data_IF_071469187099
#
_entry.id   IF_071469187099
#
_cell.length_a   1.000
_cell.length_b   1.000
_cell.length_c   1.000
_cell.angle_alpha   90.00
_cell.angle_beta   90.00
_cell.angle_gamma   90.00
#
_symmetry.space_group_name_H-M   'P 1'
#
loop_
_entity.id
_entity.type
_entity.pdbx_description
1 polymer ?
#
# COMPACT_ATOMS: atom_id res chain seq x y z
N UNK A 1 23.28 -73.10 -28.19
CA UNK A 1 22.48 -72.01 -27.62
C UNK A 1 21.70 -71.98 -26.23
N UNK A 2 22.57 -72.20 -25.34
CA UNK A 2 21.76 -72.19 -24.07
C UNK A 2 22.42 -70.98 -23.20
N UNK A 3 23.51 -70.17 -23.51
CA UNK A 3 24.05 -69.52 -22.67
C UNK A 3 23.97 -67.87 -23.11
N UNK A 4 22.91 -67.63 -24.08
CA UNK A 4 22.37 -66.81 -24.66
C UNK A 4 20.96 -65.81 -24.04
N UNK A 5 20.28 -67.22 -23.39
CA UNK A 5 19.00 -66.93 -22.34
C UNK A 5 19.47 -66.36 -21.03
N UNK A 6 20.27 -67.34 -20.29
CA UNK A 6 20.40 -67.15 -19.12
C UNK A 6 21.45 -65.87 -18.71
N UNK A 7 22.35 -64.86 -19.76
CA UNK A 7 22.80 -63.78 -19.52
C UNK A 7 21.56 -62.51 -19.63
N UNK A 8 20.72 -63.10 -20.99
CA UNK A 8 19.91 -61.92 -20.85
C UNK A 8 18.71 -61.95 -19.28
N UNK A 9 18.32 -63.28 -19.00
CA UNK A 9 17.95 -63.01 -17.75
C UNK A 9 18.78 -62.54 -16.19
N UNK A 10 19.59 -62.64 -16.61
CA UNK A 10 20.79 -62.01 -15.50
C UNK A 10 20.63 -60.64 -15.71
N UNK A 11 20.78 -59.84 -16.66
CA UNK A 11 21.09 -58.67 -17.05
C UNK A 11 19.32 -57.30 -16.57
N UNK A 12 18.50 -58.41 -16.91
CA UNK A 12 17.21 -57.89 -16.54
C UNK A 12 17.28 -57.88 -14.97
N UNK A 13 16.98 -58.59 -14.60
CA UNK A 13 17.26 -58.93 -13.03
C UNK A 13 17.67 -58.06 -12.27
N UNK A 14 19.22 -57.67 -12.89
CA UNK A 14 20.03 -56.51 -12.26
C UNK A 14 19.97 -55.23 -12.53
N UNK A 15 19.01 -54.97 -13.98
CA UNK A 15 18.26 -53.52 -14.02
C UNK A 15 17.45 -53.23 -13.25
N UNK A 16 16.28 -54.41 -13.00
CA UNK A 16 15.50 -54.29 -11.82
C UNK A 16 15.29 -54.13 -10.40
N UNK A 17 16.69 -54.81 -9.90
CA UNK A 17 16.76 -54.40 -8.87
C UNK A 17 17.65 -52.71 -8.69
N UNK A 18 18.52 -52.57 -9.76
CA UNK A 18 18.65 -51.33 -9.84
C UNK A 18 17.56 -50.31 -9.80
N UNK A 19 16.79 -50.09 -10.62
CA UNK A 19 15.76 -49.41 -10.59
C UNK A 19 14.99 -49.37 -9.68
N UNK A 20 14.44 -50.60 -8.73
CA UNK A 20 13.77 -50.62 -7.78
C UNK A 20 14.57 -49.93 -6.22
N UNK A 21 15.68 -50.18 -6.26
CA UNK A 21 16.20 -49.49 -5.19
C UNK A 21 16.40 -47.65 -5.79
N UNK A 22 16.68 -47.55 -7.00
CA UNK A 22 16.53 -46.01 -6.79
C UNK A 22 15.64 -45.92 -6.55
N UNK A 23 14.32 -46.16 -6.48
CA UNK A 23 13.01 -45.93 -6.24
C UNK A 23 12.38 -45.84 -4.91
N UNK A 24 13.16 -47.09 -4.65
CA UNK A 24 12.74 -46.79 -3.01
C UNK A 24 13.88 -45.68 -2.46
N UNK A 25 14.98 -45.54 -3.24
CA UNK A 25 15.70 -43.96 -2.15
C UNK A 25 14.88 -42.82 -2.52
N UNK A 26 14.33 -42.89 -3.55
CA UNK A 26 13.77 -41.41 -4.12
C UNK A 26 12.25 -41.43 -2.90
N UNK A 27 11.66 -42.66 -2.79
CA UNK A 27 10.83 -42.70 -1.74
C UNK A 27 10.90 -42.22 -0.72
N UNK A 28 12.15 -42.61 0.24
CA UNK A 28 12.16 -42.83 1.26
C UNK A 28 13.25 -41.36 1.72
N UNK A 29 13.82 -40.79 0.73
CA UNK A 29 14.76 -39.68 0.79
C UNK A 29 14.31 -38.64 0.24
N UNK A 30 13.59 -38.53 -0.56
CA UNK A 30 12.70 -37.12 -0.98
C UNK A 30 11.37 -37.17 -0.39
N UNK A 31 11.41 -36.66 1.00
CA UNK A 31 9.80 -36.01 1.57
C UNK A 31 9.46 -34.82 0.83
N UNK A 32 8.44 -34.72 0.22
CA UNK A 32 8.16 -33.71 -0.81
C UNK A 32 8.17 -32.60 0.17
N UNK A 33 8.40 -31.34 -0.29
CA UNK A 33 8.71 -29.93 0.73
C UNK A 33 7.44 -29.51 1.75
N UNK A 34 7.58 -29.41 3.01
CA UNK A 34 6.21 -29.04 3.52
C UNK A 34 5.58 -28.26 2.62
N UNK A 35 4.03 -28.40 2.58
CA UNK A 35 3.03 -27.75 1.75
C UNK A 35 2.96 -26.36 2.56
N UNK A 36 3.02 -25.36 1.88
CA UNK A 36 2.98 -23.41 2.66
C UNK A 36 1.63 -23.45 3.15
N UNK A 37 1.72 -23.35 4.10
CA UNK A 37 0.74 -22.92 5.41
C UNK A 37 -0.20 -21.40 4.41
N UNK A 38 -1.14 -21.74 3.72
CA UNK A 38 -1.97 -20.81 3.24
C UNK A 38 -3.15 -20.01 3.88
N UNK A 39 -3.12 -20.73 5.13
CA UNK A 39 -4.59 -20.14 6.20
C UNK A 39 -3.91 -20.16 7.87
N UNK A 40 -3.81 -18.89 7.49
CA UNK A 40 -2.82 -18.65 9.40
C UNK A 40 -3.83 -18.20 10.69
N UNK A 41 -4.28 -18.89 11.04
CA UNK A 41 -5.60 -18.64 12.17
C UNK A 41 -5.21 -18.99 13.18
N UNK A 42 -3.65 -18.83 13.89
CA UNK A 42 -3.01 -19.00 15.14
C UNK A 42 -1.78 -17.96 15.23
N UNK A 43 -1.93 -17.02 16.29
CA UNK A 43 -0.44 -16.62 16.33
C UNK A 43 0.96 -17.41 16.45
N UNK A 44 1.67 -16.81 15.72
CA UNK A 44 3.40 -17.97 15.37
C UNK A 44 3.88 -16.62 13.96
N UNK A 45 5.11 -17.71 13.78
CA UNK A 45 6.07 -17.01 12.80
C UNK A 45 5.64 -18.31 11.41
N UNK A 46 5.11 -17.80 10.44
CA UNK A 46 5.00 -18.34 9.32
C UNK A 46 6.08 -18.15 8.12
N UNK A 47 6.51 -18.88 7.63
CA UNK A 47 7.81 -18.99 6.10
C UNK A 47 9.38 -19.35 6.78
N UNK A 48 9.94 -19.80 6.00
CA UNK A 48 11.33 -20.15 6.67
C UNK A 48 12.36 -19.47 7.12
N UNK A 49 13.56 -19.74 7.48
CA UNK A 49 14.67 -18.90 7.22
C UNK A 49 15.26 -18.95 5.60
N UNK A 50 14.76 -19.35 4.64
CA UNK A 50 15.27 -19.25 3.27
C UNK A 50 13.74 -18.90 2.29
N UNK A 51 13.60 -19.12 1.48
CA UNK A 51 12.23 -18.09 0.66
C UNK A 51 11.86 -19.43 0.17
N UNK A 52 10.21 -19.46 0.71
CA UNK A 52 8.66 -20.18 0.50
C UNK A 52 8.39 -19.27 -0.90
N UNK A 53 7.36 -20.03 -1.60
CA UNK A 53 6.69 -20.11 -2.36
C UNK A 53 5.56 -20.33 -1.96
N UNK A 54 4.23 -19.11 -2.42
CA UNK A 54 3.22 -19.57 -2.53
C UNK A 54 2.20 -19.62 -3.67
N UNK A 55 2.19 -20.73 -4.52
CA UNK A 55 1.18 -20.76 -5.77
C UNK A 55 0.28 -19.58 -6.52
N UNK A 56 -0.91 -19.92 -5.00
CA UNK A 56 -2.20 -18.98 -5.18
C UNK A 56 -2.10 -18.18 -3.81
N UNK A 57 -3.37 -17.71 -3.50
CA UNK A 57 -3.66 -16.93 -2.34
C UNK A 57 -3.37 -17.33 -0.90
N UNK A 58 -3.04 -16.34 0.13
CA UNK A 58 -3.19 -17.11 1.47
C UNK A 58 -3.80 -16.03 2.19
N UNK A 59 -4.40 -16.54 3.41
CA UNK A 59 -5.18 -15.71 4.32
C UNK A 59 -4.60 -15.57 5.52
N UNK A 60 -4.45 -14.51 6.57
CA UNK A 60 -3.95 -14.09 7.50
C UNK A 60 -4.85 -13.71 8.15
N UNK A 61 -5.57 -14.53 9.54
CA UNK A 61 -6.74 -14.32 9.92
C UNK A 61 -6.68 -14.44 11.65
N UNK A 62 -5.54 -14.39 12.41
CA UNK A 62 -5.17 -13.95 13.24
C UNK A 62 -3.99 -12.97 13.71
N UNK A 63 -4.48 -12.46 15.54
CA UNK A 63 -3.34 -11.30 15.50
C UNK A 63 -1.99 -12.06 16.32
N UNK A 64 -1.14 -11.27 15.76
CA UNK A 64 0.45 -11.93 16.47
C UNK A 64 0.93 -12.22 15.54
N UNK A 65 1.00 -12.82 14.16
CA UNK A 65 1.32 -13.32 12.92
C UNK A 65 2.47 -12.68 12.41
N UNK A 66 3.68 -13.35 12.67
CA UNK A 66 4.40 -12.66 11.75
C UNK A 66 4.96 -13.64 10.50
N UNK A 67 4.59 -13.27 8.93
CA UNK A 67 5.43 -13.94 7.70
C UNK A 67 6.32 -13.71 7.28
N UNK A 68 7.20 -14.23 7.51
CA UNK A 68 8.63 -13.82 6.42
C UNK A 68 9.30 -14.70 5.30
N UNK A 69 9.82 -14.30 4.52
CA UNK A 69 10.75 -14.74 3.52
C UNK A 69 9.73 -15.62 2.72
N UNK A 70 9.15 -14.64 2.56
CA UNK A 70 7.17 -15.94 1.38
C UNK A 70 6.81 -14.95 0.25
N UNK A 71 7.59 -15.61 -0.62
CA UNK A 71 6.57 -15.30 -2.05
C UNK A 71 5.28 -15.68 -2.44
N UNK A 72 4.49 -14.74 -2.03
CA UNK A 72 3.12 -15.51 -2.72
C UNK A 72 2.32 -14.41 -4.47
N UNK A 73 2.22 -15.67 -4.72
CA UNK A 73 1.70 -15.29 -6.15
C UNK A 73 0.65 -14.73 -6.36
N UNK A 74 -0.46 -15.52 -5.62
CA UNK A 74 -1.54 -14.36 -5.60
C UNK A 74 -2.08 -13.04 -4.73
N UNK A 75 -3.02 -13.32 -4.21
CA UNK A 75 -3.38 -12.26 -3.27
C UNK A 75 -2.99 -12.66 -1.54
N UNK A 76 -2.62 -11.79 -1.03
CA UNK A 76 -3.00 -11.95 0.28
C UNK A 76 -4.06 -11.24 1.42
N UNK A 77 -4.62 -12.03 2.21
CA UNK A 77 -5.78 -11.26 3.10
C UNK A 77 -5.66 -11.37 4.63
N UNK A 78 -5.54 -9.74 5.00
CA UNK A 78 -5.29 -9.62 6.00
C UNK A 78 -7.00 -9.61 6.56
N UNK A 79 -7.82 -10.71 7.49
CA UNK A 79 -9.33 -11.00 7.16
C UNK A 79 -9.64 -10.09 9.03
N UNK A 80 -10.31 -9.71 8.72
CA UNK A 80 -11.52 -9.11 9.50
C UNK A 80 -11.40 -9.40 11.17
N UNK A 81 -10.89 -10.80 10.83
CA UNK A 81 -11.04 -11.67 12.66
C UNK A 81 -9.72 -11.60 13.57
N UNK A 82 -8.45 -10.99 12.81
CA UNK A 82 -6.98 -10.03 13.53
C UNK A 82 -7.95 -9.27 13.80
N UNK A 83 -8.83 -8.39 13.97
CA UNK A 83 -9.74 -7.22 14.69
C UNK A 83 -8.43 -6.16 14.97
N UNK A 84 -8.21 -5.65 16.06
CA UNK A 84 -6.74 -4.75 16.48
C UNK A 84 -5.63 -5.24 16.52
N UNK A 85 -5.77 -6.64 16.20
CA UNK A 85 -4.36 -6.97 15.94
C UNK A 85 -3.11 -6.74 15.75
N UNK A 86 -2.04 -7.47 16.07
CA UNK A 86 -0.83 -7.07 14.86
C UNK A 86 -0.11 -8.08 14.34
N UNK A 87 0.26 -7.84 12.76
CA UNK A 87 0.87 -8.52 12.05
C UNK A 87 1.92 -7.84 11.42
N UNK A 88 3.19 -8.98 11.12
CA UNK A 88 4.42 -8.04 10.65
C UNK A 88 4.57 -9.10 9.40
N UNK A 89 4.72 -8.19 8.49
CA UNK A 89 5.21 -8.68 7.10
C UNK A 89 7.13 -8.55 6.70
N UNK A 90 7.72 -9.92 6.72
CA UNK A 90 9.13 -9.22 6.88
C UNK A 90 10.09 -10.11 5.29
N UNK A 91 10.03 -9.29 4.51
CA UNK A 91 10.79 -10.05 3.37
C UNK A 91 10.12 -10.80 2.75
N UNK A 92 8.53 -10.25 2.58
CA UNK A 92 7.40 -10.69 1.64
C UNK A 92 7.10 -10.25 0.72
N UNK A 93 7.30 -10.84 -0.87
CA UNK A 93 6.67 -10.64 -1.68
C UNK A 93 5.43 -11.14 -2.25
N UNK A 94 4.39 -9.67 -2.51
CA UNK A 94 2.93 -10.13 -2.91
C UNK A 94 2.45 -9.73 -3.94
N UNK A 95 2.63 -10.40 -5.60
CA UNK A 95 2.66 -10.24 -6.41
C UNK A 95 1.14 -9.69 -6.79
N UNK A 96 -0.03 -10.18 -6.43
CA UNK A 96 -1.50 -9.98 -6.35
C UNK A 96 -1.88 -8.77 -5.29
N UNK A 97 -2.72 -8.69 -4.91
CA UNK A 97 -3.21 -7.78 -4.11
C UNK A 97 -3.14 -8.09 -2.73
N UNK A 98 -2.68 -7.27 -1.37
CA UNK A 98 -2.69 -7.54 -0.25
C UNK A 98 -3.85 -6.88 0.41
N UNK A 99 -5.28 -7.48 0.21
CA UNK A 99 -6.10 -6.76 1.24
C UNK A 99 -6.32 -6.91 2.76
N UNK A 100 -6.22 -5.78 3.36
CA UNK A 100 -6.61 -5.15 4.85
C UNK A 100 -7.59 -4.91 5.21
N UNK A 101 -7.98 -5.83 5.93
CA UNK A 101 -9.81 -5.85 6.62
C UNK A 101 -9.65 -5.98 8.27
N UNK A 102 -8.16 -5.89 8.70
CA UNK A 102 -8.26 -6.13 9.85
C UNK A 102 -6.83 -5.38 10.27
N UNK A 103 -6.66 -5.23 11.65
CA UNK A 103 -5.70 -4.64 12.27
C UNK A 103 -5.63 -3.16 12.77
N UNK A 104 -5.59 -3.02 14.00
CA UNK A 104 -5.51 -1.60 15.07
C UNK A 104 -4.72 -0.58 14.46
N UNK A 105 -4.55 0.41 15.84
CA UNK A 105 -3.94 1.55 15.02
C UNK A 105 -2.23 1.25 15.49
N UNK A 106 -1.54 0.27 15.75
CA UNK A 106 -0.66 0.09 15.69
C UNK A 106 -0.34 -1.58 15.10
N UNK A 107 -1.02 -1.87 13.89
CA UNK A 107 -0.99 -3.34 13.78
C UNK A 107 0.19 -3.70 12.68
N UNK A 108 -0.45 -2.95 11.46
CA UNK A 108 0.78 -3.60 10.38
C UNK A 108 1.67 -3.51 9.84
N UNK A 109 2.75 -3.96 10.36
CA UNK A 109 4.20 -3.33 9.43
C UNK A 109 4.75 -4.53 8.81
N UNK A 110 5.22 -3.75 7.34
CA UNK A 110 5.61 -4.40 6.30
C UNK A 110 7.25 -3.80 6.32
N UNK A 111 8.48 -4.90 6.28
CA UNK A 111 9.41 -4.12 6.23
C UNK A 111 9.84 -5.26 5.42
N UNK A 112 10.84 -4.84 3.97
CA UNK A 112 11.92 -5.04 3.08
C UNK A 112 10.13 -5.95 2.32
N UNK A 113 9.30 -5.45 2.09
CA UNK A 113 8.62 -5.80 1.36
C UNK A 113 7.87 -5.46 0.20
N UNK A 114 7.70 -6.37 -0.50
CA UNK A 114 7.19 -5.98 -2.43
C UNK A 114 5.77 -5.97 -2.34
N UNK A 115 4.91 -5.17 -2.33
CA UNK A 115 3.71 -5.04 -2.80
C UNK A 115 2.97 -4.93 -3.91
N UNK A 116 2.24 -5.82 -4.88
CA UNK A 116 2.31 -5.03 -6.19
C UNK A 116 1.16 -3.86 -5.83
N UNK A 117 -0.12 -4.45 -4.97
CA UNK A 117 -1.16 -3.57 -4.69
C UNK A 117 -1.73 -3.70 -3.17
N UNK A 118 -1.52 -2.68 -2.30
CA UNK A 118 -2.04 -2.68 -1.15
C UNK A 118 -3.58 -2.25 -0.87
N UNK A 119 -4.41 -2.76 -0.63
CA UNK A 119 -6.12 -2.25 -0.39
C UNK A 119 -6.34 -2.52 0.51
N UNK A 120 -6.18 -1.20 1.19
CA UNK A 120 -7.22 -0.42 2.74
C UNK A 120 -8.46 -0.41 2.75
N UNK A 121 -9.54 -1.64 3.89
CA UNK A 121 -11.00 -1.07 3.59
C UNK A 121 -11.33 -1.99 4.76
N UNK A 122 -10.99 -1.38 5.97
CA UNK A 122 -11.18 -2.10 7.17
C UNK A 122 -12.79 -1.25 7.61
N UNK A 123 -14.06 -2.02 7.40
CA UNK A 123 -15.05 -1.44 7.91
C UNK A 123 -15.52 -0.59 9.07
N UNK A 124 -14.56 -1.25 10.24
CA UNK A 124 -15.07 -0.40 11.45
C UNK A 124 -13.74 -0.15 12.26
N UNK A 125 -13.42 0.69 12.72
CA UNK A 125 -12.38 1.62 13.36
C UNK A 125 -11.14 1.64 12.50
N UNK A 126 -10.01 2.27 13.01
CA UNK A 126 -8.27 2.90 12.47
C UNK A 126 -7.54 1.74 12.14
N UNK A 127 -6.77 1.23 10.77
CA UNK A 127 -6.02 0.51 10.59
C UNK A 127 -4.35 1.75 10.76
N UNK A 128 -3.57 1.28 11.07
CA UNK A 128 -2.10 1.56 10.80
C UNK A 128 -1.18 0.94 9.91
N UNK A 129 -0.26 1.23 8.89
CA UNK A 129 0.39 0.37 8.19
C UNK A 129 1.84 1.25 8.08
N UNK A 130 2.56 0.39 8.80
CA UNK A 130 3.53 1.38 8.66
C UNK A 130 4.49 0.58 7.71
N UNK A 131 5.29 0.83 6.89
CA UNK A 131 6.54 0.66 5.63
C UNK A 131 7.85 1.12 6.48
N UNK A 132 8.72 0.08 6.29
CA UNK A 132 10.10 -0.09 6.72
C UNK A 132 11.21 -0.27 5.52
N UNK A 133 12.31 0.08 6.12
CA UNK A 133 13.54 -0.31 5.35
C UNK A 133 13.15 -0.45 3.68
N UNK A 134 13.23 -1.82 2.82
CA UNK A 134 13.19 -1.52 1.28
C UNK A 134 12.18 -1.90 0.61
N UNK A 135 11.33 -1.48 1.46
CA UNK A 135 9.29 -2.18 1.22
C UNK A 135 8.71 -1.30 0.27
N UNK A 136 8.46 -1.76 -0.80
CA UNK A 136 7.71 -0.91 -1.94
C UNK A 136 6.52 -1.60 -2.41
N UNK A 137 5.77 -0.21 -2.58
CA UNK A 137 4.50 -0.44 -2.62
C UNK A 137 4.18 0.20 -3.93
N UNK A 138 3.48 -0.63 -5.00
CA UNK A 138 3.40 -0.27 -6.51
C UNK A 138 2.08 1.16 -6.61
N UNK A 139 1.16 -0.04 -5.95
CA UNK A 139 -0.17 1.21 -5.75
C UNK A 139 -1.01 0.99 -4.20
N UNK A 140 -1.28 1.93 -3.41
CA UNK A 140 -1.94 1.69 -2.41
C UNK A 140 -3.79 2.14 -2.73
N UNK A 141 -4.73 1.61 -2.29
CA UNK A 141 -6.01 2.24 -2.39
C UNK A 141 -6.18 2.41 -0.97
N UNK A 142 -7.09 3.02 -0.19
CA UNK A 142 -7.50 3.20 1.09
C UNK A 142 -8.92 3.95 1.20
N UNK A 143 -9.24 2.92 1.48
CA UNK A 143 -11.16 2.93 1.83
C UNK A 143 -11.26 3.20 3.49
N UNK A 144 -12.01 4.29 4.03
CA UNK A 144 -12.40 3.85 5.42
C UNK A 144 -11.39 4.75 6.30
N UNK A 145 -11.02 4.10 7.35
CA UNK A 145 -10.09 4.93 8.09
C UNK A 145 -8.72 4.46 8.23
N UNK A 146 -7.59 5.18 7.97
CA UNK A 146 -6.44 4.44 7.71
C UNK A 146 -5.20 5.45 7.85
N UNK A 147 -4.16 4.96 8.86
CA UNK A 147 -2.83 5.87 8.64
C UNK A 147 -1.55 5.26 8.44
N UNK A 148 -0.80 5.69 7.12
CA UNK A 148 0.12 4.93 6.09
C UNK A 148 1.39 6.28 7.27
N UNK A 149 2.38 5.15 7.64
CA UNK A 149 3.89 5.32 7.88
C UNK A 149 4.68 5.41 6.63
N UNK A 150 5.93 5.86 6.62
CA UNK A 150 6.69 5.26 6.13
C UNK A 150 8.03 5.82 7.29
N UNK A 151 8.93 4.59 7.47
CA UNK A 151 9.68 5.03 8.31
C UNK A 151 11.04 4.35 8.20
N UNK A 152 12.14 5.15 8.44
CA UNK A 152 13.26 4.42 7.63
C UNK A 152 13.31 4.08 6.44
N UNK A 153 13.09 4.37 5.59
CA UNK A 153 12.66 3.60 4.02
C UNK A 153 14.39 3.71 3.74
N UNK A 154 14.79 2.86 2.82
CA UNK A 154 15.96 3.03 2.16
C UNK A 154 15.48 2.37 0.70
N UNK A 155 16.75 2.99 -0.23
CA UNK A 155 16.92 2.78 -1.45
C UNK A 155 15.24 3.44 -2.37
N UNK A 156 14.90 2.35 -3.41
CA UNK A 156 13.41 2.66 -4.06
C UNK A 156 12.79 2.61 -3.61
N UNK A 157 12.38 2.06 -1.96
CA UNK A 157 11.54 1.95 -1.17
C UNK A 157 10.40 3.39 -1.03
N UNK A 158 9.06 3.10 -0.62
CA UNK A 158 8.13 3.78 -0.36
C UNK A 158 6.84 3.48 -1.29
N UNK A 159 5.70 4.33 -1.34
CA UNK A 159 4.69 4.04 -2.20
C UNK A 159 4.52 4.75 -3.44
N UNK A 160 4.69 4.46 -4.69
CA UNK A 160 4.71 5.09 -5.54
C UNK A 160 3.34 5.56 -6.36
N UNK A 161 2.18 5.29 -5.78
CA UNK A 161 0.72 5.85 -6.02
C UNK A 161 -0.39 5.30 -5.31
N UNK A 162 -0.46 6.27 -5.12
CA UNK A 162 -1.96 6.51 -3.41
C UNK A 162 -3.23 6.45 -4.04
N UNK A 163 -3.88 6.11 -3.83
CA UNK A 163 -5.47 6.82 -3.72
C UNK A 163 -6.52 6.64 -2.72
N UNK A 164 -6.36 7.81 -2.64
CA UNK A 164 -7.42 8.23 -0.99
C UNK A 164 -8.59 7.86 -1.75
N UNK A 165 -9.80 7.37 -1.61
CA UNK A 165 -11.27 6.56 -1.84
C UNK A 165 -11.93 7.79 -1.17
N UNK A 166 -13.37 7.85 -1.39
CA UNK A 166 -14.78 8.84 -1.09
C UNK A 166 -14.81 8.05 0.49
N UNK A 167 -15.34 8.93 1.08
CA UNK A 167 -15.55 9.01 2.75
C UNK A 167 -14.37 8.39 3.53
N UNK A 168 -13.17 8.84 3.12
CA UNK A 168 -12.03 8.01 3.87
C UNK A 168 -11.70 8.89 4.43
N UNK A 169 -11.17 8.55 5.66
CA UNK A 169 -10.16 9.62 6.79
C UNK A 169 -8.57 8.76 6.59
N UNK A 170 -7.74 9.99 5.79
CA UNK A 170 -6.44 8.97 6.11
C UNK A 170 -5.70 10.23 6.86
N UNK A 171 -4.65 9.21 7.49
CA UNK A 171 -3.26 10.14 8.24
C UNK A 171 -2.45 9.96 7.09
N UNK A 172 -1.07 10.94 7.16
CA UNK A 172 0.03 10.24 6.62
C UNK A 172 1.05 10.72 7.32
N UNK A 173 2.27 10.40 7.60
CA UNK A 173 2.93 9.97 7.73
C UNK A 173 4.72 9.88 7.28
N UNK A 174 5.21 10.59 7.16
CA UNK A 174 6.55 10.11 5.92
C UNK A 174 6.53 11.16 4.34
N UNK A 175 7.04 10.25 3.91
CA UNK A 175 7.29 11.01 2.00
C UNK A 175 6.93 10.31 1.06
N UNK A 176 5.74 10.79 0.17
CA UNK A 176 4.61 10.17 -0.96
C UNK A 176 4.95 11.44 -2.04
N UNK A 177 4.96 10.72 -2.86
CA UNK A 177 5.69 11.14 -4.33
C UNK A 177 4.26 12.11 -5.12
N UNK A 178 3.12 10.89 -4.73
CA UNK A 178 1.56 10.83 -5.12
C UNK A 178 0.65 10.54 -4.21
N UNK A 179 -0.42 11.44 -4.40
CA UNK A 179 -1.73 11.01 -3.50
C UNK A 179 -2.59 11.94 -4.82
N UNK A 180 -3.41 10.79 -4.96
CA UNK A 180 -5.16 10.88 -5.55
C UNK A 180 -6.23 10.82 -4.50
N UNK A 181 -6.85 11.87 -4.44
CA UNK A 181 -8.12 11.66 -3.89
C UNK A 181 -9.06 11.60 -4.76
N UNK A 182 -10.11 10.73 -4.62
CA UNK A 182 -11.32 10.42 -5.66
C UNK A 182 -12.66 10.79 -4.54
N UNK A 183 -13.45 11.27 -5.04
CA UNK A 183 -14.89 11.36 -4.67
C UNK A 183 -15.11 12.26 -3.45
N UNK A 184 -16.31 12.17 -2.34
CA UNK A 184 -17.03 13.30 -1.79
C UNK A 184 -16.09 12.70 -0.37
N UNK A 185 -16.46 14.23 0.38
CA UNK A 185 -16.32 13.96 1.86
C UNK A 185 -15.60 12.92 2.26
N UNK A 186 -14.44 13.32 1.94
CA UNK A 186 -13.00 12.86 2.04
C UNK A 186 -11.61 13.87 3.90
N UNK A 187 -11.43 13.10 4.25
CA UNK A 187 -10.59 13.72 5.45
C UNK A 187 -8.86 13.28 4.73
N UNK A 188 -8.03 14.38 4.23
CA UNK A 188 -6.93 13.50 4.31
C UNK A 188 -5.57 14.92 5.33
N UNK A 189 -5.37 14.25 6.38
CA UNK A 189 -3.95 15.27 7.36
C UNK A 189 -2.59 14.55 7.38
N UNK A 190 -2.02 15.31 6.70
CA UNK A 190 -0.35 15.39 7.01
C UNK A 190 0.11 15.31 7.89
N UNK A 191 0.44 14.94 8.86
CA UNK A 191 0.83 14.65 10.61
C UNK A 191 2.53 15.33 10.27
N UNK A 192 3.37 14.77 9.54
CA UNK A 192 4.98 15.01 9.28
C UNK A 192 5.44 14.53 8.18
N UNK A 193 6.22 14.88 7.67
CA UNK A 193 7.30 14.69 5.85
C UNK A 193 6.33 15.60 5.34
N UNK A 194 6.59 15.10 3.85
CA UNK A 194 6.05 15.82 2.64
C UNK A 194 5.38 15.11 1.42
N UNK A 195 4.52 15.57 0.85
CA UNK A 195 3.95 15.16 -0.48
C UNK A 195 4.34 15.90 -1.37
N UNK A 196 5.10 15.42 -2.52
CA UNK A 196 5.58 16.08 -3.78
C UNK A 196 4.46 16.54 -4.58
N UNK A 197 2.72 15.75 -4.80
CA UNK A 197 1.97 15.97 -5.98
C UNK A 197 0.70 15.62 -4.80
N UNK A 198 -0.31 16.26 -4.60
CA UNK A 198 -1.49 15.61 -4.09
C UNK A 198 -2.45 16.50 -5.57
N UNK A 199 -3.21 15.21 -5.78
CA UNK A 199 -4.19 15.92 -6.87
C UNK A 199 -5.86 15.86 -6.19
N UNK A 200 -6.58 16.42 -6.36
CA UNK A 200 -8.22 16.50 -5.75
C UNK A 200 -8.64 16.38 -7.28
N UNK A 201 -9.59 15.00 -7.38
CA UNK A 201 -9.87 14.88 -8.83
C UNK A 201 -10.91 15.85 -9.27
N UNK A 202 -11.43 15.68 -9.98
CA UNK A 202 -12.48 16.67 -10.90
C UNK A 202 -14.15 15.91 -10.27
N UNK A 203 -15.41 16.31 -9.82
CA UNK A 203 -16.08 16.29 -8.80
C UNK A 203 -16.07 15.76 -7.22
N UNK A 204 -15.14 15.83 -6.87
CA UNK A 204 -14.84 15.88 -5.59
C UNK A 204 -15.02 16.65 -5.03
N UNK A 205 -16.24 16.29 -3.91
CA UNK A 205 -17.22 17.02 -2.99
C UNK A 205 -16.58 17.58 -1.53
N UNK A 206 -16.21 18.33 -0.84
CA UNK A 206 -16.10 18.53 0.70
C UNK A 206 -14.67 17.63 1.24
N UNK A 207 -13.85 18.12 0.00
CA UNK A 207 -12.28 17.44 0.57
C UNK A 207 -11.98 18.58 1.61
N UNK A 208 -10.90 17.60 2.74
CA UNK A 208 -10.70 18.06 3.80
C UNK A 208 -9.11 18.03 3.78
N UNK A 209 -8.19 18.59 3.54
CA UNK A 209 -6.81 18.51 3.47
C UNK A 209 -6.04 19.36 4.27
N UNK A 210 -5.60 18.87 5.74
CA UNK A 210 -4.89 19.77 7.10
C UNK A 210 -3.18 19.42 6.62
N UNK A 211 -2.57 20.38 7.66
CA UNK A 211 -1.21 19.67 6.97
C UNK A 211 -0.60 20.85 8.43
N UNK A 212 0.22 19.39 9.04
CA UNK A 212 0.40 19.58 10.46
C UNK A 212 1.56 20.76 10.31
N UNK A 213 2.13 21.38 11.65
CA UNK A 213 3.21 22.60 11.42
C UNK A 213 4.60 21.63 10.47
N UNK A 214 5.61 21.87 10.23
CA UNK A 214 7.11 21.56 9.36
C UNK A 214 6.38 19.91 8.60
N UNK A 215 5.76 20.61 8.06
CA UNK A 215 5.03 19.49 6.82
C UNK A 215 5.16 20.02 5.59
N UNK A 216 5.56 19.51 4.25
CA UNK A 216 5.99 20.26 2.80
C UNK A 216 4.58 19.65 1.84
N UNK A 217 3.90 20.67 1.35
CA UNK A 217 3.22 20.06 0.09
C UNK A 217 3.97 20.41 -1.62
N UNK A 218 4.45 19.64 -2.20
CA UNK A 218 5.11 20.28 -3.22
C UNK A 218 4.20 21.15 -4.10
N UNK A 219 3.29 20.37 -4.61
CA UNK A 219 2.11 20.67 -5.92
C UNK A 219 0.53 20.60 -5.06
N UNK A 220 -0.15 21.05 -5.14
CA UNK A 220 -1.54 20.71 -4.92
C UNK A 220 -2.37 21.07 -6.58
N UNK A 221 -3.46 20.18 -6.81
CA UNK A 221 -4.29 20.56 -7.75
C UNK A 221 -5.40 20.04 -7.34
N UNK A 222 -5.99 21.34 -6.89
CA UNK A 222 -7.16 21.05 -6.69
C UNK A 222 -8.46 21.17 -7.16
N UNK A 223 -9.43 19.94 -6.76
CA UNK A 223 -10.91 20.11 -6.92
C UNK A 223 -11.49 21.01 -7.59
N UNK A 224 -13.31 20.64 -7.50
CA UNK A 224 -14.14 21.22 -7.20
C UNK A 224 -14.45 21.58 -6.04
N UNK A 225 -14.41 20.62 -4.79
CA UNK A 225 -14.89 21.38 -3.38
C UNK A 225 -13.55 21.10 -2.51
N UNK A 226 -12.45 22.07 -2.04
CA UNK A 226 -11.42 21.58 -1.20
C UNK A 226 -11.64 23.03 0.37
N UNK A 227 -11.39 22.33 1.05
CA UNK A 227 -10.76 22.95 2.36
C UNK A 227 -9.32 22.67 2.38
N UNK A 228 -8.41 23.10 2.53
CA UNK A 228 -6.71 23.58 2.90
C UNK A 228 -6.82 24.12 4.62
N UNK A 229 -6.28 23.32 5.67
CA UNK A 229 -6.12 23.66 6.82
C UNK A 229 -4.65 23.55 7.56
N UNK A 230 -4.33 24.39 8.73
CA UNK A 230 -2.91 23.75 9.00
C UNK A 230 -2.05 24.96 8.98
N UNK A 231 -0.81 24.25 8.72
CA UNK A 231 0.28 25.36 9.25
C UNK A 231 1.13 24.70 8.30
N UNK A 232 1.58 23.52 7.61
CA UNK A 232 2.03 23.40 6.86
C UNK A 232 2.31 24.09 5.48
N UNK A 233 3.44 24.00 4.93
CA UNK A 233 4.05 24.70 3.51
C UNK A 233 3.18 23.98 2.35
N UNK A 234 2.52 25.13 1.69
CA UNK A 234 2.29 24.73 0.08
C UNK A 234 2.92 25.38 -0.66
N UNK A 235 3.67 24.60 -1.71
CA UNK A 235 4.75 25.55 -2.59
C UNK A 235 4.26 25.91 -3.49
N UNK A 236 3.36 25.49 -4.49
CA UNK A 236 2.25 25.64 -5.19
C UNK A 236 0.58 24.82 -5.45
N UNK A 237 -0.61 26.06 -5.46
CA UNK A 237 -1.49 25.15 -5.60
C UNK A 237 -2.15 25.58 -7.07
N UNK A 238 -2.80 25.00 -7.85
CA UNK A 238 -3.74 24.98 -9.14
C UNK A 238 -4.91 25.09 -8.87
N UNK A 239 -5.50 25.84 -9.35
CA UNK A 239 -7.26 25.46 -9.68
C UNK A 239 -7.72 25.85 -10.74
N UNK A 240 -8.07 25.09 -11.29
CA UNK A 240 -8.87 24.90 -12.55
C UNK A 240 -9.66 24.20 -13.06
N UNK A 241 -11.14 24.22 -11.86
CA UNK A 241 -12.24 23.41 -11.46
C UNK A 241 -13.25 24.35 -10.73
N UNK A 242 -14.03 24.59 -11.71
CA UNK A 242 -15.23 25.31 -10.48
C UNK A 242 -16.00 24.92 -8.98
N UNK A 243 -16.20 25.92 -8.72
CA UNK A 243 -16.28 25.69 -6.98
C UNK A 243 -15.62 26.36 -6.45
N UNK A 244 -15.73 25.96 -5.00
CA UNK A 244 -15.63 26.71 -3.75
C UNK A 244 -14.20 25.92 -3.44
N UNK A 245 -13.34 26.82 -2.71
CA UNK A 245 -11.90 26.16 -2.38
C UNK A 245 -11.35 27.35 -1.15
N UNK A 246 -11.28 26.52 -0.15
CA UNK A 246 -11.38 27.34 1.13
C UNK A 246 -9.54 27.50 1.51
N UNK A 247 -8.38 28.28 1.78
CA UNK A 247 -7.35 28.49 1.90
C UNK A 247 -7.21 28.94 3.19
N UNK A 248 -6.54 28.32 3.78
CA UNK A 248 -5.68 28.40 5.45
C UNK A 248 -4.38 28.04 5.02
N UNK A 249 -3.17 28.67 6.10
CA UNK A 249 -1.77 28.23 6.09
C UNK A 249 -0.70 29.03 5.87
N UNK A 250 0.40 27.94 5.12
CA UNK A 250 1.39 29.26 4.37
C UNK A 250 1.28 28.80 2.95
N UNK A 251 0.83 29.76 1.88
CA UNK A 251 1.10 28.86 0.49
C UNK A 251 2.23 30.35 -0.14
N UNK A 252 2.83 29.37 -0.73
CA UNK A 252 4.23 30.73 -1.48
C UNK A 252 4.06 30.86 -2.84
N UNK A 253 2.72 29.69 -3.81
CA UNK A 253 1.95 30.30 -5.07
C UNK A 253 0.65 29.46 -5.10
N UNK A 254 0.03 30.93 -5.61
CA UNK A 254 -1.22 30.02 -5.99
C UNK A 254 -1.55 30.96 -7.36
N UNK A 255 -2.33 29.64 -8.35
CA UNK A 255 -3.08 29.78 -9.73
C UNK A 255 -4.37 29.51 -9.54
N UNK A 256 -4.58 30.38 -10.07
CA UNK A 256 -6.35 30.02 -10.27
C UNK A 256 -6.65 30.53 -11.44
N UNK A 257 -7.14 29.84 -12.19
CA UNK A 257 -7.94 30.25 -13.68
C UNK A 257 -8.90 29.20 -14.35
N UNK A 258 -9.79 30.21 -14.72
CA UNK A 258 -11.20 29.23 -15.47
C UNK A 258 -12.63 30.37 -15.16
N UNK A 259 -13.45 29.33 -14.98
CA UNK A 259 -14.42 30.01 -15.00
C UNK A 259 -15.84 29.45 -13.29
N UNK A 260 -16.28 30.16 -12.79
CA UNK A 260 -16.85 29.35 -12.11
C UNK A 260 -15.87 29.18 -10.48
N UNK A 261 -14.62 30.07 -10.38
CA UNK A 261 -13.55 29.55 -9.48
C UNK A 261 -14.07 30.41 -8.11
N UNK A 262 -14.42 30.35 -6.83
CA UNK A 262 -14.96 30.86 -5.44
C UNK A 262 -13.58 30.28 -4.67
N UNK A 263 -13.05 31.69 -4.41
CA UNK A 263 -11.48 31.67 -3.39
C UNK A 263 -11.88 32.24 -2.09
N UNK A 264 -12.16 31.32 -0.84
CA UNK A 264 -11.86 31.82 0.49
C UNK A 264 -10.56 31.82 1.20
N UNK A 265 -10.06 33.03 1.09
CA UNK A 265 -8.20 33.08 1.44
C UNK A 265 -8.40 33.49 3.14
N UNK A 266 -7.92 32.67 3.86
CA UNK A 266 -7.81 33.65 5.32
C UNK A 266 -6.39 34.33 5.37
N UNK A 267 -6.53 35.53 6.07
CA UNK A 267 -5.37 36.68 5.83
C UNK A 267 -3.88 36.43 6.05
N UNK A 268 -3.31 36.52 5.43
CA UNK A 268 -2.00 35.78 5.47
C UNK A 268 -1.79 34.90 5.12
N UNK A 269 -2.16 34.34 4.43
CA UNK A 269 -2.53 33.17 3.55
C UNK A 269 -1.37 32.73 2.91
N UNK A 270 -0.73 33.68 1.75
CA UNK A 270 -0.69 33.63 0.56
C UNK A 270 0.69 34.35 0.02
N UNK A 271 1.67 34.58 -0.54
CA UNK A 271 2.88 35.25 -0.58
C UNK A 271 2.59 35.94 -2.35
N UNK A 272 2.01 34.82 -2.93
CA UNK A 272 1.77 35.39 -4.32
C UNK A 272 0.50 34.72 -4.91
N UNK A 273 -0.60 35.64 -5.36
CA UNK A 273 -1.49 34.66 -5.62
C UNK A 273 -1.40 35.71 -7.79
N UNK A 274 -1.53 34.57 -8.75
CA UNK A 274 -1.66 35.02 -9.79
C UNK A 274 -3.12 34.10 -10.63
N UNK A 275 -3.94 35.30 -11.23
CA UNK A 275 -5.21 35.29 -11.96
C UNK A 275 -4.79 34.71 -13.43
N UNK A 276 -4.75 33.85 -13.69
CA UNK A 276 -4.20 33.19 -14.92
C UNK A 276 -5.52 33.76 -15.90
N UNK A 277 -5.32 34.44 -17.10
CA UNK A 277 -6.19 34.50 -18.29
C UNK A 277 -7.00 33.48 -18.45
N UNK A 278 -8.66 33.92 -18.90
CA UNK A 278 -9.05 32.89 -19.34
C UNK A 278 -10.44 33.62 -19.42
N UNK A 279 -11.80 32.74 -19.99
CA UNK A 279 -13.05 32.94 -20.31
C UNK A 279 -14.12 33.14 -19.21
N UNK A 280 -13.45 32.93 -17.62
CA UNK A 280 -14.09 32.95 -16.98
C UNK A 280 -13.53 34.27 -15.63
N UNK A 281 -14.57 34.10 -14.67
CA UNK A 281 -14.20 34.72 -13.54
C UNK A 281 -14.04 34.35 -12.23
N UNK A 282 -12.47 34.56 -11.77
CA UNK A 282 -11.99 33.88 -10.79
C UNK A 282 -12.33 35.06 -9.60
N UNK A 283 -13.65 34.75 -8.87
CA UNK A 283 -13.92 35.50 -7.06
C UNK A 283 -13.07 35.19 -6.24
N UNK A 284 -12.39 36.40 -5.42
CA UNK A 284 -11.80 36.22 -4.42
C UNK A 284 -12.55 36.86 -3.26
#
# INVERSE_FOLDING_TARGET
MKNKHTSLLLTISLALNVILGAFIIYTHFFEAPPTAVTDMKEAGIYGPDSVEIIEGDATIAAAGITLQNTIIKGNLTLAETIADGKVDLLNVTVEGTTLVQGGGEESIVLENALINHLHICKEEGKVKVNLKGSTLIGKVTLEGKAALETTAITGEGGIKELLVAEGAEAEFNGLYPLINIAGGDVKATLLNGKIDKLVVAKGSSKCLLSLAQDTELGLLEAGEALELAGEGLVKEILINSPGLTRLAGKINLLKAGGKGIFLEIDKSTTDTLVVEPSDGTVMI
#
